data_IF_381631065372
#
_entry.id   IF_381631065372
#
_cell.length_a   1.000
_cell.length_b   1.000
_cell.length_c   1.000
_cell.angle_alpha   90.00
_cell.angle_beta   90.00
_cell.angle_gamma   90.00
#
_symmetry.space_group_name_H-M   'P 1'
#
loop_
_entity.id
_entity.type
_entity.pdbx_description
1 polymer ?
#
# COMPACT_ATOMS: atom_id res chain seq x y z
N UNK A 1 19.32 -4.52 7.28
CA UNK A 1 18.28 -4.05 7.69
C UNK A 1 17.62 -2.89 6.90
N UNK A 2 18.07 -2.26 6.90
CA UNK A 2 17.77 -0.62 6.25
C UNK A 2 18.11 -0.76 5.06
N UNK A 3 18.67 -0.96 4.52
CA UNK A 3 19.26 -1.35 2.86
C UNK A 3 18.16 -1.93 2.09
N UNK A 4 17.99 -3.53 2.54
CA UNK A 4 16.52 -4.08 2.17
C UNK A 4 15.09 -3.41 2.04
N UNK A 5 15.05 -2.67 3.22
CA UNK A 5 13.74 -1.90 3.50
C UNK A 5 13.65 -0.64 2.08
N UNK A 6 14.99 -0.09 1.93
CA UNK A 6 14.70 0.88 0.79
C UNK A 6 14.88 0.54 -0.59
N UNK A 7 15.61 -0.39 -0.96
CA UNK A 7 15.42 -1.29 -2.11
C UNK A 7 14.05 -2.15 -2.64
N UNK A 8 13.45 -2.63 -1.66
CA UNK A 8 11.82 -2.95 -1.08
C UNK A 8 10.86 -2.00 -2.03
N UNK A 9 11.53 -0.75 -0.97
CA UNK A 9 10.36 0.54 -1.87
C UNK A 9 10.76 1.12 -3.06
N UNK A 10 11.46 1.24 -3.17
CA UNK A 10 12.41 1.78 -4.78
C UNK A 10 11.60 0.65 -5.62
N UNK A 11 12.35 -0.60 -5.83
CA UNK A 11 11.56 -1.47 -6.39
C UNK A 11 10.03 -1.74 -6.54
N UNK A 12 9.46 -1.46 -5.02
CA UNK A 12 7.79 -1.49 -4.93
C UNK A 12 7.35 -0.24 -5.66
N UNK A 13 8.19 0.56 -5.35
CA UNK A 13 7.44 2.25 -6.23
C UNK A 13 7.08 1.98 -7.84
N UNK A 14 8.25 1.76 -8.32
CA UNK A 14 8.55 1.80 -9.83
C UNK A 14 7.82 0.27 -10.17
N UNK A 15 7.70 -0.35 -9.48
CA UNK A 15 6.91 -2.18 -9.95
C UNK A 15 5.96 -2.10 -11.27
N UNK A 16 5.23 -0.91 -11.26
CA UNK A 16 3.92 -0.81 -12.42
C UNK A 16 4.62 -0.36 -13.48
N UNK A 17 5.55 0.69 -13.48
CA UNK A 17 6.68 1.27 -14.27
C UNK A 17 6.93 0.18 -15.41
N UNK A 18 7.82 -0.94 -14.41
CA UNK A 18 8.50 -2.08 -15.17
C UNK A 18 7.77 -2.66 -15.84
N UNK A 19 6.39 -3.44 -15.15
CA UNK A 19 5.63 -4.26 -15.64
C UNK A 19 5.05 -3.69 -17.33
N UNK A 20 5.35 -2.72 -17.36
CA UNK A 20 4.20 -2.11 -18.66
C UNK A 20 5.07 -1.50 -19.71
N UNK A 21 6.05 -0.69 -19.18
CA UNK A 21 7.31 -0.17 -19.81
C UNK A 21 8.13 -1.15 -20.70
N UNK A 22 8.79 -1.67 -19.42
CA UNK A 22 10.26 -2.42 -19.11
C UNK A 22 10.05 -3.76 -19.25
N UNK A 23 8.93 -4.36 -19.98
CA UNK A 23 8.85 -5.99 -19.47
C UNK A 23 9.56 -6.72 -19.78
N UNK A 24 10.81 -6.90 -20.98
CA UNK A 24 11.90 -7.81 -20.78
C UNK A 24 12.27 -7.25 -19.57
N UNK A 25 12.47 -6.66 -18.56
CA UNK A 25 13.49 -6.42 -17.26
C UNK A 25 12.29 -7.09 -16.02
N UNK A 26 10.78 -7.28 -16.23
CA UNK A 26 9.73 -7.71 -15.17
C UNK A 26 10.49 -9.22 -14.62
N UNK A 27 11.00 -9.91 -15.19
CA UNK A 27 11.40 -10.91 -14.70
C UNK A 27 12.35 -11.02 -13.39
N UNK A 28 13.20 -9.77 -13.82
CA UNK A 28 14.29 -10.18 -12.90
C UNK A 28 14.23 -9.37 -11.90
N UNK A 29 12.89 -8.05 -12.02
CA UNK A 29 12.84 -7.18 -11.00
C UNK A 29 11.56 -7.87 -9.74
N UNK A 30 11.28 -9.44 -10.52
CA UNK A 30 10.06 -10.16 -9.84
C UNK A 30 11.07 -10.98 -9.22
N UNK A 31 11.95 -11.26 -9.49
CA UNK A 31 13.00 -12.28 -8.66
C UNK A 31 13.97 -11.61 -7.39
N UNK A 32 14.20 -10.51 -7.94
CA UNK A 32 14.80 -9.55 -7.25
C UNK A 32 13.83 -9.32 -5.82
N UNK A 33 12.81 -9.28 -6.18
CA UNK A 33 11.77 -8.72 -4.87
C UNK A 33 11.67 -9.64 -4.61
N UNK A 34 11.59 -11.15 -5.08
CA UNK A 34 11.19 -12.54 -4.26
C UNK A 34 12.27 -12.73 -3.38
N UNK A 35 13.41 -12.60 -3.52
CA UNK A 35 14.80 -12.82 -2.79
C UNK A 35 14.88 -11.49 -2.13
N UNK A 36 14.57 -10.36 -1.83
CA UNK A 36 14.61 -9.57 -1.01
C UNK A 36 13.38 -9.96 0.05
N UNK A 37 12.79 -9.89 -0.11
CA UNK A 37 11.18 -10.30 0.80
C UNK A 37 12.08 -12.09 1.20
N UNK A 38 12.38 -12.92 0.79
CA UNK A 38 12.45 -14.13 1.32
C UNK A 38 14.19 -14.14 2.25
N UNK A 39 15.01 -13.09 1.83
CA UNK A 39 15.87 -12.70 2.54
C UNK A 39 15.16 -11.83 3.96
N UNK A 40 14.43 -10.67 3.68
CA UNK A 40 13.94 -10.37 5.24
C UNK A 40 13.05 -11.45 5.97
N UNK A 41 12.56 -12.30 5.64
CA UNK A 41 11.83 -13.14 6.27
C UNK A 41 12.68 -13.92 6.96
N UNK A 42 13.88 -14.62 6.09
CA UNK A 42 14.81 -15.29 7.32
C UNK A 42 15.10 -14.63 8.75
N UNK A 43 15.62 -13.02 8.32
CA UNK A 43 15.86 -12.51 9.57
C UNK A 43 15.04 -11.70 10.70
N UNK A 44 13.46 -12.35 10.20
CA UNK A 44 12.60 -11.62 10.63
C UNK A 44 11.42 -12.83 11.54
N UNK A 45 11.10 -13.33 10.83
CA UNK A 45 10.92 -14.58 11.15
C UNK A 45 8.89 -14.24 10.31
N UNK A 46 8.85 -12.81 10.15
CA UNK A 46 7.39 -13.03 9.83
C UNK A 46 6.87 -13.56 9.27
N UNK A 47 5.33 -14.59 9.57
CA UNK A 47 4.86 -15.02 7.98
C UNK A 47 4.27 -13.98 6.96
N UNK A 48 4.21 -12.88 7.41
CA UNK A 48 3.60 -11.72 6.50
C UNK A 48 4.94 -11.38 4.79
N UNK A 49 6.03 -11.22 5.40
CA UNK A 49 7.20 -11.49 5.03
C UNK A 49 7.38 -12.56 3.74
N UNK A 50 7.17 -13.48 4.32
CA UNK A 50 7.27 -14.65 3.76
C UNK A 50 5.77 -14.84 2.53
N UNK A 51 4.83 -14.63 2.66
CA UNK A 51 3.65 -14.69 2.03
C UNK A 51 3.89 -13.63 1.00
N UNK A 52 4.55 -12.66 0.88
CA UNK A 52 5.14 -11.85 0.22
C UNK A 52 5.95 -12.02 -0.88
N UNK A 53 6.91 -12.68 -0.05
CA UNK A 53 7.79 -13.75 -1.03
C UNK A 53 7.66 -14.60 -1.95
N UNK A 54 6.76 -15.40 -1.20
CA UNK A 54 5.47 -16.70 -2.20
C UNK A 54 5.20 -15.74 -3.85
N UNK A 55 4.37 -14.60 -3.08
CA UNK A 55 3.51 -14.06 -3.95
C UNK A 55 4.49 -13.52 -5.50
N UNK A 56 5.80 -13.10 -4.93
CA UNK A 56 6.29 -12.45 -5.86
C UNK A 56 6.92 -13.77 -6.84
N UNK A 57 7.02 -15.24 -6.14
CA UNK A 57 7.81 -16.46 -7.00
C UNK A 57 6.63 -17.08 -8.13
N UNK A 58 5.38 -16.96 -7.45
CA UNK A 58 3.99 -16.92 -8.28
C UNK A 58 3.95 -15.77 -9.54
N UNK A 59 4.17 -14.55 -9.01
CA UNK A 59 4.49 -13.70 -10.63
C UNK A 59 5.37 -13.90 -11.37
N UNK A 60 6.66 -14.87 -11.16
CA UNK A 60 7.87 -15.04 -12.16
C UNK A 60 7.36 -16.02 -12.68
N UNK A 61 6.82 -17.24 -12.20
CA UNK A 61 6.07 -18.65 -12.61
C UNK A 61 5.20 -17.81 -13.42
N UNK A 62 3.97 -17.30 -13.33
CA UNK A 62 2.71 -17.24 -14.09
C UNK A 62 2.35 -15.31 -14.41
N UNK A 63 3.35 -15.24 -15.40
CA UNK A 63 3.19 -14.10 -15.59
C UNK A 63 1.88 -13.16 -15.55
N UNK A 64 0.77 -13.69 -15.60
CA UNK A 64 -0.90 -13.21 -15.69
C UNK A 64 -1.22 -12.68 -14.03
N UNK A 65 -0.04 -13.05 -13.32
CA UNK A 65 0.12 -12.51 -12.07
C UNK A 65 0.54 -11.09 -11.78
N UNK A 66 0.93 -10.38 -12.77
CA UNK A 66 1.79 -9.31 -12.29
C UNK A 66 0.91 -8.00 -12.11
N UNK A 67 -0.55 -7.97 -12.72
CA UNK A 67 -1.04 -6.73 -11.91
C UNK A 67 -1.80 -7.13 -11.06
N UNK A 68 -1.34 -8.45 -10.32
CA UNK A 68 -1.97 -8.02 -8.96
C UNK A 68 -1.73 -7.43 -7.83
N UNK A 69 -0.50 -7.17 -7.56
CA UNK A 69 0.55 -6.41 -6.93
C UNK A 69 -0.55 -5.12 -6.41
N UNK A 70 -0.62 -4.24 -6.90
CA UNK A 70 -1.65 -2.56 -6.04
C UNK A 70 -3.18 -3.51 -6.13
N UNK A 71 -3.69 -4.32 -6.13
CA UNK A 71 -5.05 -4.79 -6.28
C UNK A 71 -4.95 -5.63 -4.56
N UNK A 72 -3.87 -6.66 -4.54
CA UNK A 72 -3.36 -7.38 -3.16
C UNK A 72 -3.14 -6.17 -2.26
N UNK A 73 -2.06 -5.10 -2.85
CA UNK A 73 -1.67 -4.10 -1.45
C UNK A 73 -3.25 -3.44 -0.99
N UNK A 74 -3.77 -3.51 -2.12
CA UNK A 74 -5.21 -2.57 -2.05
C UNK A 74 -6.08 -2.99 -0.84
N UNK A 75 -6.11 -4.42 -0.99
CA UNK A 75 -6.98 -5.36 -0.31
C UNK A 75 -6.01 -5.47 0.95
N UNK A 76 -5.51 -5.66 1.23
CA UNK A 76 -4.30 -5.81 3.05
C UNK A 76 -5.07 -4.29 3.54
N UNK A 77 -4.65 -3.29 2.80
CA UNK A 77 -5.07 -2.06 3.44
C UNK A 77 -5.80 -1.94 4.22
N UNK A 78 -7.24 -2.31 2.97
CA UNK A 78 -8.30 -2.29 3.20
C UNK A 78 -8.88 -3.35 4.89
N UNK A 79 -8.21 -4.67 4.19
CA UNK A 79 -8.89 -5.32 5.41
C UNK A 79 -7.89 -4.69 6.94
N UNK A 80 -6.80 -4.63 6.54
CA UNK A 80 -6.02 -4.12 8.09
C UNK A 80 -7.37 -2.61 8.60
N UNK A 81 -7.35 -2.09 7.93
CA UNK A 81 -8.31 -0.59 8.21
C UNK A 81 -9.66 -0.99 8.96
N UNK A 82 -10.11 -1.92 8.03
CA UNK A 82 -11.93 -2.24 8.32
C UNK A 82 -11.40 -2.89 10.20
N UNK A 83 -10.51 -4.12 9.79
CA UNK A 83 -10.48 -4.57 11.18
C UNK A 83 -9.97 -3.94 12.60
N UNK A 84 -9.35 -2.73 11.77
CA UNK A 84 -8.79 -1.75 13.30
C UNK A 84 -10.33 -0.67 13.87
N UNK A 85 -11.14 -0.95 13.19
CA UNK A 85 -12.77 -0.33 13.15
C UNK A 85 -13.42 -1.11 14.70
N UNK A 86 -12.68 -2.47 14.90
CA UNK A 86 -13.45 -3.14 15.89
C UNK A 86 -12.83 -2.54 16.85
N UNK A 87 -11.28 -1.80 17.54
CA UNK A 87 -10.94 -1.26 18.59
C UNK A 87 -10.55 -0.08 17.71
N UNK A 88 -9.36 0.45 18.32
CA UNK A 88 -8.19 1.94 17.85
C UNK A 88 -8.71 2.24 16.24
N UNK A 89 -8.99 2.81 15.65
CA UNK A 89 -8.94 2.84 14.61
C UNK A 89 -7.57 3.17 14.00
N UNK A 90 -7.03 2.68 12.27
CA UNK A 90 -5.47 2.81 12.40
C UNK A 90 -5.71 4.60 12.33
N UNK A 91 -5.62 4.90 11.56
CA UNK A 91 -5.67 6.86 11.94
C UNK A 91 -5.48 7.44 12.89
N UNK A 92 -6.75 6.80 14.11
CA UNK A 92 -6.28 7.11 15.80
C UNK A 92 -4.90 6.71 15.98
N UNK A 93 -4.48 5.45 15.93
CA UNK A 93 -3.69 4.53 16.08
C UNK A 93 -2.67 5.81 15.81
N UNK A 94 -2.35 6.23 14.29
CA UNK A 94 -0.94 6.92 13.80
C UNK A 94 -1.21 8.68 14.95
N UNK A 95 -2.57 9.06 14.64
CA UNK A 95 -2.73 10.04 15.78
C UNK A 95 -2.06 10.18 16.80
N UNK A 96 -2.25 9.09 17.96
CA UNK A 96 -1.88 8.91 19.42
C UNK A 96 -0.22 8.80 19.19
N UNK A 97 0.54 8.31 17.86
CA UNK A 97 1.81 8.30 17.84
C UNK A 97 2.68 9.94 17.64
N UNK A 98 1.81 10.91 17.34
CA UNK A 98 2.24 12.17 17.11
C UNK A 98 1.86 12.81 18.58
N UNK A 99 0.52 12.75 18.69
CA UNK A 99 -0.17 13.48 19.92
C UNK A 99 -0.62 12.32 20.77
N UNK A 100 -0.42 11.94 21.76
CA UNK A 100 -0.47 10.71 23.00
C UNK A 100 -1.91 11.21 23.80
N UNK A 101 -2.23 12.89 23.54
CA UNK A 101 -3.11 13.18 24.54
C UNK A 101 -4.19 13.66 23.65
N UNK A 102 -4.49 12.65 22.49
CA UNK A 102 -5.53 13.21 21.89
C UNK A 102 -6.62 12.95 22.76
N UNK A 103 -7.59 14.31 22.34
CA UNK A 103 -8.95 14.02 22.87
C UNK A 103 -10.11 12.98 21.92
N UNK A 104 -11.21 13.68 23.04
CA UNK A 104 -12.29 12.41 22.56
C UNK A 104 -12.43 13.07 20.97
N UNK A 105 -13.06 14.33 20.76
CA UNK A 105 -13.15 14.63 19.50
C UNK A 105 -12.30 14.20 18.35
N UNK A 106 -11.11 14.46 18.58
CA UNK A 106 -9.62 13.75 17.73
C UNK A 106 -9.78 12.01 17.73
N UNK A 107 -10.66 11.67 18.50
CA UNK A 107 -10.48 9.72 18.46
C UNK A 107 -12.05 10.19 17.21
N UNK A 108 -12.67 10.38 17.39
CA UNK A 108 -14.40 10.62 16.54
C UNK A 108 -13.82 10.72 15.55
N UNK A 109 -13.04 12.21 15.10
CA UNK A 109 -12.95 12.45 13.31
C UNK A 109 -11.57 11.28 13.00
N UNK A 110 -10.77 11.08 13.84
CA UNK A 110 -9.75 10.07 13.23
C UNK A 110 -10.42 8.76 12.82
N UNK A 111 -11.56 8.53 13.70
CA UNK A 111 -12.11 6.88 13.52
C UNK A 111 -13.07 7.30 11.97
N UNK A 112 -13.49 8.25 11.67
CA UNK A 112 -14.59 9.04 10.32
C UNK A 112 -13.75 8.65 9.18
N UNK A 113 -12.35 9.61 9.59
CA UNK A 113 -11.57 9.60 8.76
C UNK A 113 -10.62 7.74 7.89
N UNK A 114 -10.56 6.78 8.77
CA UNK A 114 -10.14 5.81 8.66
C UNK A 114 -11.67 5.01 7.87
N UNK A 115 -12.50 5.22 7.91
CA UNK A 115 -13.97 4.66 7.27
C UNK A 115 -13.45 5.40 5.77
N UNK A 116 -13.23 6.62 5.36
CA UNK A 116 -12.40 7.17 4.37
C UNK A 116 -11.17 6.49 3.91
N UNK A 117 -10.92 6.21 4.18
CA UNK A 117 -9.26 5.30 3.83
C UNK A 117 -10.07 3.62 3.41
N UNK A 118 -10.75 3.33 4.22
CA UNK A 118 -11.52 1.93 4.10
C UNK A 118 -12.16 2.28 2.44
N UNK A 119 -13.04 3.16 2.24
CA UNK A 119 -13.52 3.18 0.83
C UNK A 119 -12.43 4.07 0.12
N UNK A 120 -11.56 4.74 -0.19
CA UNK A 120 -10.47 4.42 -0.71
C UNK A 120 -9.58 3.48 -1.27
N UNK A 121 -9.85 2.58 -0.39
CA UNK A 121 -8.75 1.28 -0.81
C UNK A 121 -9.65 0.39 -1.66
N UNK A 122 -10.68 0.35 -1.12
CA UNK A 122 -12.09 -0.24 -2.45
C UNK A 122 -11.79 -0.11 -3.33
N UNK A 123 -12.09 1.16 -3.59
CA UNK A 123 -12.71 1.98 -4.72
C UNK A 123 -11.24 1.69 -5.66
N UNK A 124 -10.28 1.96 -5.10
CA UNK A 124 -8.61 1.74 -5.69
C UNK A 124 -8.23 0.62 -6.20
N UNK A 125 -8.40 -0.26 -5.24
CA UNK A 125 -8.16 -1.69 -5.49
C UNK A 125 -8.93 -2.34 -6.60
N UNK A 126 -10.53 -2.23 -6.39
CA UNK A 126 -11.53 -1.97 -8.24
C UNK A 126 -10.79 -1.50 -9.20
N UNK A 127 -10.71 -0.12 -9.20
CA UNK A 127 -9.92 0.57 -10.39
C UNK A 127 -8.60 -0.10 -10.74
N UNK A 128 -8.05 -0.29 -9.67
CA UNK A 128 -6.42 -1.81 -10.57
C UNK A 128 -6.94 -2.73 -11.11
N UNK A 129 -7.64 -3.70 -10.32
CA UNK A 129 -8.75 -4.52 -11.10
C UNK A 129 -9.05 -4.24 -12.47
N UNK A 130 -10.23 -3.49 -12.76
CA UNK A 130 -10.72 -2.74 -14.19
C UNK A 130 -9.60 -2.55 -14.98
N UNK A 131 -8.74 -1.94 -14.57
CA UNK A 131 -7.64 -1.46 -15.69
C UNK A 131 -6.54 -2.43 -16.28
N UNK A 132 -6.25 -3.32 -14.97
CA UNK A 132 -5.69 -4.37 -15.67
C UNK A 132 -5.71 -5.30 -16.27
N UNK A 133 -7.25 -5.61 -16.97
CA UNK A 133 -8.32 -5.96 -17.75
C UNK A 133 -8.41 -5.08 -19.01
N UNK A 134 -8.53 -3.82 -18.67
CA UNK A 134 -8.35 -3.15 -19.64
C UNK A 134 -7.55 -2.33 -20.28
N UNK A 135 -6.63 -1.75 -20.11
CA UNK A 135 -5.68 -0.77 -20.59
C UNK A 135 -4.52 -0.78 -18.97
N UNK A 136 -3.51 -1.84 -19.55
CA UNK A 136 -2.12 -1.62 -19.29
C UNK A 136 -1.40 -0.41 -19.15
N UNK A 137 -1.51 0.35 -19.77
CA UNK A 137 -0.80 1.96 -19.55
C UNK A 137 -1.40 2.38 -18.65
N UNK A 138 -2.62 2.45 -19.04
CA UNK A 138 -3.69 3.30 -17.92
C UNK A 138 -3.67 2.63 -16.19
N UNK A 139 -3.38 1.14 -16.02
CA UNK A 139 -3.00 0.81 -14.89
C UNK A 139 -1.92 0.93 -14.38
N UNK A 140 -0.69 1.24 -15.20
CA UNK A 140 0.76 1.65 -14.51
C UNK A 140 0.25 2.88 -14.30
N UNK A 141 -0.09 3.99 -14.90
CA UNK A 141 -0.25 5.33 -14.80
C UNK A 141 -0.58 5.38 -13.17
N UNK A 142 -2.20 4.79 -13.52
CA UNK A 142 -2.79 4.95 -11.96
C UNK A 142 -2.51 4.16 -11.13
N UNK A 143 -1.89 2.76 -10.94
CA UNK A 143 -1.28 2.07 -9.65
C UNK A 143 0.06 2.78 -9.38
N UNK A 144 1.11 3.39 -10.49
CA UNK A 144 2.03 3.79 -10.19
C UNK A 144 2.13 5.46 -10.20
N UNK A 145 1.55 6.04 -9.87
CA UNK A 145 1.31 7.42 -9.82
C UNK A 145 0.14 7.99 -9.13
N UNK A 146 -1.02 7.91 -9.72
CA UNK A 146 -2.38 8.28 -9.54
C UNK A 146 -2.90 8.27 -8.06
N UNK A 147 -2.48 6.73 -7.76
CA UNK A 147 -2.93 6.33 -6.28
C UNK A 147 -2.17 6.71 -5.72
N UNK A 148 -0.67 6.98 -5.75
CA UNK A 148 -0.38 7.79 -4.35
C UNK A 148 -0.14 9.28 -4.52
N UNK A 149 -0.25 10.11 -5.30
CA UNK A 149 -0.90 11.66 -5.27
C UNK A 149 -2.84 11.64 -4.65
N UNK A 150 -3.77 10.69 -4.84
CA UNK A 150 -4.46 10.38 -4.21
C UNK A 150 -4.09 9.66 -2.68
N UNK A 151 -3.67 9.13 -1.95
CA UNK A 151 -2.91 8.54 -1.15
C UNK A 151 -2.53 9.97 -0.17
N UNK A 152 -1.43 10.77 -1.08
CA UNK A 152 -0.83 11.88 -0.26
C UNK A 152 -2.02 13.42 -0.35
N UNK A 153 -2.75 13.45 -1.01
CA UNK A 153 -3.87 14.30 -0.73
C UNK A 153 -4.71 13.66 0.36
N UNK A 154 -4.79 12.43 0.84
CA UNK A 154 -5.98 12.12 1.76
C UNK A 154 -5.09 12.39 3.18
N UNK A 155 -3.09 11.82 3.58
CA UNK A 155 -3.24 12.29 4.52
C UNK A 155 -2.47 13.91 4.45
N UNK A 156 -1.98 14.65 3.29
CA UNK A 156 -1.89 16.02 3.92
C UNK A 156 -2.93 16.88 4.03
N UNK A 157 -3.87 16.17 3.66
CA UNK A 157 -4.91 17.02 3.52
C UNK A 157 -5.62 16.92 5.14
N UNK A 158 -5.85 15.49 5.66
CA UNK A 158 -5.94 15.54 7.09
C UNK A 158 -5.16 16.08 7.83
N UNK A 159 -3.73 16.42 7.94
CA UNK A 159 -2.43 17.06 8.67
C UNK A 159 -3.08 18.55 8.43
N UNK A 160 -2.95 19.06 7.38
CA UNK A 160 -3.53 20.45 6.95
C UNK A 160 -5.03 20.76 8.18
N UNK A 161 -6.07 19.79 7.65
CA UNK A 161 -6.98 19.90 8.83
C UNK A 161 -6.97 19.92 10.56
N UNK A 162 -6.29 19.07 10.41
CA UNK A 162 -5.92 18.96 12.02
C UNK A 162 -5.03 20.71 12.62
N UNK A 163 -3.75 20.43 11.34
CA UNK A 163 -3.35 22.16 12.21
C UNK A 163 -4.07 23.51 12.29
N UNK A 164 -4.57 23.62 11.20
CA UNK A 164 -5.38 24.42 11.31
C UNK A 164 -6.72 24.63 11.24
N UNK A 165 -7.42 23.54 11.75
CA UNK A 165 -9.32 24.03 12.10
C UNK A 165 -9.08 23.48 13.70
N UNK A 166 -8.78 22.26 13.83
CA UNK A 166 -8.29 21.19 15.26
C UNK A 166 -7.46 21.93 16.35
N UNK A 167 -6.38 23.08 15.81
CA UNK A 167 -5.23 23.54 16.02
C UNK A 167 -4.54 22.29 17.14
N UNK A 168 -4.76 21.31 17.25
CA UNK A 168 -4.31 20.14 17.27
C UNK A 168 -2.21 20.01 16.73
#
# INVERSE_FOLDING_TARGET
MLIIKILLIIFGIFYPFVVVFFRDFTPFIVLILAILWGLKFCFSRDKFELFVAIFFVLIFLFDGLKFAYPIIISGFAFVIFYASLKGVAMITKFALLQNPNLDENGRIYTRKLTKIWIWFFAFNGLICLVLAILDEKAWAFYSGFLSYILMGILFFGEMIYRRFVLRL
#
